data_IF_041070538609
#
_entry.id   IF_041070538609
#
_cell.length_a   1.000
_cell.length_b   1.000
_cell.length_c   1.000
_cell.angle_alpha   90.00
_cell.angle_beta   90.00
_cell.angle_gamma   90.00
#
_symmetry.space_group_name_H-M   'P 1'
#
loop_
_entity.id
_entity.type
_entity.pdbx_description
1 polymer ?
#
# COMPACT_ATOMS: atom_id res chain seq x y z
N UNK A 1 95.64 -11.21 1.82
CA UNK A 1 95.00 -12.87 2.62
C UNK A 1 93.81 -12.89 1.76
N UNK A 2 93.59 -13.71 0.72
CA UNK A 2 93.76 -15.18 0.64
C UNK A 2 91.94 -15.38 1.49
N UNK A 3 91.27 -16.10 0.54
CA UNK A 3 90.21 -17.26 0.89
C UNK A 3 90.19 -18.25 1.89
N UNK A 4 88.98 -18.64 2.67
CA UNK A 4 88.16 -19.52 1.09
C UNK A 4 86.69 -19.55 1.61
N UNK A 5 85.81 -19.54 0.30
CA UNK A 5 84.52 -20.40 0.62
C UNK A 5 83.83 -21.33 1.09
N UNK A 6 83.16 -21.86 1.93
CA UNK A 6 82.42 -23.10 2.14
C UNK A 6 80.74 -23.06 1.56
N UNK A 7 80.79 -24.04 0.90
CA UNK A 7 79.47 -24.66 0.66
C UNK A 7 78.64 -25.44 0.93
N UNK A 8 77.25 -24.80 1.04
CA UNK A 8 75.98 -24.96 1.58
C UNK A 8 74.97 -25.51 0.53
N UNK A 9 74.91 -27.28 0.55
CA UNK A 9 74.73 -27.98 -0.79
C UNK A 9 73.22 -27.82 -0.33
N UNK A 10 71.95 -27.55 -0.87
CA UNK A 10 71.06 -26.77 -0.98
C UNK A 10 69.98 -28.56 -1.26
N UNK A 11 69.50 -29.27 -0.68
CA UNK A 11 68.58 -30.42 -1.03
C UNK A 11 67.78 -29.93 -1.40
N UNK A 12 67.68 -29.77 -3.29
CA UNK A 12 66.41 -29.97 -3.96
C UNK A 12 65.47 -30.71 -3.73
N UNK A 13 64.47 -31.09 -2.61
CA UNK A 13 63.70 -32.25 -2.62
C UNK A 13 62.68 -32.59 -4.18
N UNK A 14 63.39 -34.04 -4.71
CA UNK A 14 62.84 -33.70 -5.40
C UNK A 14 61.16 -34.15 -5.05
N UNK A 15 60.41 -33.16 -6.17
CA UNK A 15 59.15 -33.37 -5.99
C UNK A 15 58.77 -34.52 -6.75
N UNK A 16 58.63 -35.47 -6.30
CA UNK A 16 58.16 -36.35 -7.00
C UNK A 16 57.23 -36.64 -8.14
N UNK A 17 57.90 -37.02 -8.95
CA UNK A 17 56.11 -37.10 -10.03
C UNK A 17 55.27 -37.66 -10.10
N UNK A 18 55.04 -38.77 -8.80
CA UNK A 18 53.76 -39.20 -8.36
C UNK A 18 52.62 -37.83 -7.86
N UNK A 19 53.15 -36.73 -7.21
CA UNK A 19 52.81 -35.24 -6.50
C UNK A 19 52.04 -34.95 -8.10
N UNK A 20 52.89 -34.55 -9.00
CA UNK A 20 52.22 -33.85 -10.11
C UNK A 20 50.69 -34.26 -10.73
N UNK A 21 51.16 -35.89 -10.52
CA UNK A 21 49.89 -36.85 -11.41
C UNK A 21 48.74 -36.53 -10.48
N UNK A 22 49.17 -36.45 -9.13
CA UNK A 22 47.60 -36.70 -8.19
C UNK A 22 46.98 -35.36 -8.38
N UNK A 23 47.78 -34.11 -8.23
CA UNK A 23 46.84 -33.03 -8.71
C UNK A 23 46.61 -32.88 -10.20
N UNK A 24 47.25 -33.48 -11.25
CA UNK A 24 46.20 -33.49 -12.42
C UNK A 24 45.46 -34.63 -12.54
N UNK A 25 45.07 -35.44 -12.01
CA UNK A 25 43.90 -36.11 -11.86
C UNK A 25 42.79 -35.84 -11.16
N UNK A 26 43.33 -35.24 -9.38
CA UNK A 26 41.88 -34.29 -9.42
C UNK A 26 41.36 -33.28 -10.13
N UNK A 27 42.04 -32.37 -10.52
CA UNK A 27 41.70 -31.74 -11.43
C UNK A 27 40.81 -32.09 -12.75
N UNK A 28 40.99 -33.44 -13.59
CA UNK A 28 41.15 -33.71 -14.61
C UNK A 28 39.51 -34.72 -14.26
N UNK A 29 39.12 -34.79 -12.92
CA UNK A 29 37.97 -35.48 -11.98
C UNK A 29 36.72 -34.39 -12.01
N UNK A 30 37.55 -33.24 -11.45
CA UNK A 30 36.68 -31.96 -11.12
C UNK A 30 36.26 -31.11 -12.83
N UNK A 31 36.59 -31.37 -13.62
CA UNK A 31 36.77 -31.45 -14.92
C UNK A 31 34.63 -31.09 -15.40
N UNK A 32 34.53 -32.55 -15.30
CA UNK A 32 33.41 -33.20 -15.92
C UNK A 32 32.32 -32.81 -14.76
N UNK A 33 32.21 -32.71 -13.41
CA UNK A 33 31.67 -32.52 -12.77
C UNK A 33 30.87 -31.13 -12.92
N UNK A 34 31.65 -29.70 -13.38
CA UNK A 34 30.90 -28.69 -13.97
C UNK A 34 30.55 -28.79 -14.89
N UNK A 35 30.95 -29.83 -16.22
CA UNK A 35 30.27 -29.82 -17.42
C UNK A 35 28.95 -30.93 -17.36
N UNK A 36 28.64 -31.32 -16.15
CA UNK A 36 27.23 -31.76 -15.93
C UNK A 36 25.74 -31.18 -15.96
N UNK A 37 25.94 -30.12 -15.52
CA UNK A 37 24.83 -28.93 -15.31
C UNK A 37 24.37 -28.40 -16.62
N UNK A 38 23.85 -29.38 -17.38
CA UNK A 38 23.03 -29.01 -18.70
C UNK A 38 21.76 -28.55 -17.83
N UNK A 39 21.60 -27.34 -17.68
CA UNK A 39 20.27 -26.33 -17.59
C UNK A 39 19.26 -26.29 -18.65
N UNK A 40 18.83 -27.76 -19.61
CA UNK A 40 18.35 -27.52 -20.92
C UNK A 40 16.45 -27.22 -20.59
N UNK A 41 15.65 -26.79 -19.22
CA UNK A 41 14.38 -26.71 -19.30
C UNK A 41 14.64 -25.61 -18.19
N UNK A 42 16.14 -25.14 -17.34
CA UNK A 42 16.06 -23.86 -16.68
C UNK A 42 15.33 -22.74 -17.21
N UNK A 43 15.98 -21.97 -18.61
CA UNK A 43 15.08 -21.09 -19.18
C UNK A 43 14.31 -21.90 -20.48
N UNK A 44 13.15 -21.56 -20.48
CA UNK A 44 11.97 -22.21 -21.36
C UNK A 44 12.07 -20.97 -22.35
N UNK A 45 11.26 -21.33 -23.32
CA UNK A 45 11.03 -20.65 -24.90
C UNK A 45 9.28 -19.92 -24.45
N UNK A 46 9.48 -19.52 -23.61
CA UNK A 46 8.02 -18.95 -22.97
C UNK A 46 8.39 -17.84 -21.70
N UNK A 47 7.53 -16.39 -21.72
CA UNK A 47 7.51 -15.37 -21.48
C UNK A 47 6.54 -15.64 -19.95
N UNK A 48 7.63 -16.28 -19.05
CA UNK A 48 7.40 -15.94 -17.09
C UNK A 48 6.48 -14.44 -16.91
N UNK A 49 5.41 -14.23 -15.78
CA UNK A 49 5.40 -13.05 -15.21
C UNK A 49 6.64 -12.38 -14.80
N UNK A 50 6.43 -11.11 -15.00
CA UNK A 50 7.90 -9.96 -14.52
C UNK A 50 9.02 -10.77 -15.05
N UNK A 51 9.37 -11.20 -16.31
CA UNK A 51 10.19 -11.82 -16.99
C UNK A 51 11.02 -10.47 -18.01
N UNK A 52 11.77 -10.69 -18.18
CA UNK A 52 12.42 -9.57 -18.77
C UNK A 52 12.49 -9.53 -20.51
N UNK A 53 12.22 -8.88 -21.43
CA UNK A 53 12.31 -9.56 -22.69
C UNK A 53 12.87 -8.45 -23.95
N UNK A 54 13.88 -8.35 -24.71
CA UNK A 54 14.27 -7.75 -25.95
C UNK A 54 13.16 -7.08 -27.00
N UNK A 55 12.40 -7.83 -27.22
CA UNK A 55 11.10 -7.85 -27.90
C UNK A 55 10.39 -6.35 -27.92
N UNK A 56 9.78 -6.05 -26.32
CA UNK A 56 9.36 -4.74 -26.65
C UNK A 56 10.68 -3.87 -26.06
N UNK A 57 10.25 -2.39 -26.48
CA UNK A 57 11.16 -1.24 -26.08
C UNK A 57 11.72 -0.89 -24.62
N UNK A 58 10.12 -1.22 -23.69
CA UNK A 58 10.18 -1.01 -22.43
C UNK A 58 10.74 -2.35 -22.00
N UNK A 59 11.12 -2.92 -22.22
CA UNK A 59 12.01 -4.19 -21.65
C UNK A 59 11.11 -5.33 -20.95
N UNK A 60 9.67 -5.18 -20.98
CA UNK A 60 8.37 -5.79 -20.22
C UNK A 60 8.40 -7.05 -20.87
N UNK A 61 7.93 -8.10 -21.06
CA UNK A 61 7.13 -9.06 -20.82
C UNK A 61 5.67 -8.95 -20.85
N UNK A 62 5.25 -8.19 -19.67
CA UNK A 62 4.13 -8.14 -19.24
C UNK A 62 3.47 -7.08 -19.59
N UNK A 63 2.56 -6.96 -20.40
CA UNK A 63 2.19 -6.20 -21.16
C UNK A 63 1.00 -5.10 -20.18
N UNK A 64 0.86 -3.63 -20.66
CA UNK A 64 -0.55 -3.21 -19.96
C UNK A 64 -1.54 -3.68 -20.72
N UNK A 65 -3.02 -3.83 -19.82
CA UNK A 65 -4.03 -4.10 -20.58
C UNK A 65 -4.61 -2.40 -21.36
N UNK A 66 -5.49 -3.08 -22.54
CA UNK A 66 -5.18 -1.51 -23.30
C UNK A 66 -6.78 -1.00 -22.73
N UNK A 67 -7.05 0.31 -22.91
CA UNK A 67 -7.92 0.92 -21.99
C UNK A 67 -9.72 0.62 -22.04
N UNK A 68 -10.52 0.68 -21.43
CA UNK A 68 -11.24 0.19 -21.38
C UNK A 68 -11.85 -1.19 -21.90
N UNK A 69 -11.07 -1.89 -21.53
CA UNK A 69 -11.16 -3.27 -21.69
C UNK A 69 -11.58 -4.06 -20.40
N UNK A 70 -12.77 -5.24 -20.48
CA UNK A 70 -13.84 -5.63 -19.14
C UNK A 70 -12.91 -6.90 -19.16
N UNK A 71 -12.43 -7.87 -18.21
CA UNK A 71 -11.94 -9.05 -18.05
C UNK A 71 -12.95 -9.79 -17.78
N UNK A 72 -13.48 -10.88 -17.90
CA UNK A 72 -14.76 -11.48 -17.35
C UNK A 72 -14.77 -11.63 -15.85
N UNK A 73 -14.14 -11.69 -15.15
CA UNK A 73 -14.40 -12.42 -14.15
C UNK A 73 -14.52 -10.51 -13.41
N UNK A 74 -14.76 -9.65 -14.15
CA UNK A 74 -14.45 -8.40 -13.40
C UNK A 74 -15.69 -8.02 -12.76
N UNK A 75 -16.03 -7.43 -11.52
CA UNK A 75 -16.83 -6.73 -11.03
C UNK A 75 -16.71 -5.51 -11.43
N UNK A 76 -18.16 -5.26 -12.25
CA UNK A 76 -18.36 -3.55 -12.83
C UNK A 76 -18.60 -2.65 -11.83
N UNK A 77 -18.28 -0.84 -12.58
CA UNK A 77 -18.33 -0.49 -11.44
C UNK A 77 -19.58 0.13 -11.13
N UNK A 78 -20.89 -0.64 -11.49
CA UNK A 78 -21.79 -0.68 -10.68
C UNK A 78 -22.19 -1.41 -9.49
N UNK A 79 -21.49 -2.45 -9.16
CA UNK A 79 -21.11 -3.52 -7.62
C UNK A 79 -20.96 -2.35 -6.65
N UNK A 80 -21.92 -2.47 -5.60
CA UNK A 80 -21.45 -1.52 -4.22
C UNK A 80 -20.03 -1.91 -3.74
N UNK A 81 -19.42 -3.47 -4.14
CA UNK A 81 -17.81 -3.57 -3.71
C UNK A 81 -17.14 -3.18 -4.27
N UNK A 82 -17.22 -2.68 -5.54
CA UNK A 82 -16.23 -2.11 -5.89
C UNK A 82 -16.30 -0.91 -6.43
N UNK A 83 -17.38 0.20 -5.77
CA UNK A 83 -17.92 1.33 -5.63
C UNK A 83 -17.71 2.00 -4.00
N UNK A 84 -17.54 3.19 -3.85
CA UNK A 84 -17.70 3.58 -2.32
C UNK A 84 -19.14 4.80 -2.73
N UNK A 85 -19.36 5.09 -3.99
CA UNK A 85 -19.77 6.08 -4.52
C UNK A 85 -22.24 5.36 -4.57
N UNK A 86 -22.71 6.33 -4.49
CA UNK A 86 -23.92 6.06 -4.51
C UNK A 86 -24.13 5.39 -5.96
N UNK A 87 -25.56 4.79 -6.22
CA UNK A 87 -25.79 4.23 -7.55
C UNK A 87 -26.39 5.46 -8.48
N UNK A 88 -26.53 6.42 -7.87
CA UNK A 88 -27.40 7.64 -8.76
C UNK A 88 -26.05 8.63 -9.04
N UNK A 89 -24.81 8.73 -8.16
CA UNK A 89 -23.91 9.51 -8.38
C UNK A 89 -22.49 8.73 -9.09
N UNK A 90 -22.47 7.35 -9.40
CA UNK A 90 -21.96 6.40 -10.06
C UNK A 90 -22.80 6.42 -11.79
N UNK A 91 -24.06 6.52 -11.60
CA UNK A 91 -24.79 6.86 -12.93
C UNK A 91 -24.24 8.61 -13.51
N UNK A 92 -24.56 9.07 -12.60
CA UNK A 92 -23.70 10.60 -13.48
C UNK A 92 -22.45 10.33 -13.55
N UNK A 93 -21.87 9.97 -13.12
CA UNK A 93 -19.93 10.18 -13.18
C UNK A 93 -19.79 9.08 -14.43
N UNK A 94 -20.52 7.90 -14.91
CA UNK A 94 -20.46 7.24 -15.70
C UNK A 94 -20.88 8.03 -17.05
N UNK A 95 -22.49 8.84 -17.05
CA UNK A 95 -22.70 9.64 -18.32
C UNK A 95 -22.02 10.75 -18.63
N UNK A 96 -21.13 10.80 -17.73
CA UNK A 96 -19.97 12.13 -17.97
C UNK A 96 -18.93 11.40 -18.60
N UNK A 97 -18.54 10.41 -18.41
CA UNK A 97 -17.31 9.79 -19.11
C UNK A 97 -17.09 9.16 -20.04
N UNK A 98 -18.64 9.23 -21.06
CA UNK A 98 -18.70 8.62 -22.18
C UNK A 98 -18.30 10.10 -23.36
N UNK A 99 -17.03 9.73 -23.79
CA UNK A 99 -17.17 11.31 -24.80
C UNK A 99 -17.51 11.76 -25.87
N UNK A 100 -18.05 12.86 -26.13
CA UNK A 100 -18.22 13.43 -26.93
C UNK A 100 -16.77 13.71 -27.34
N UNK A 101 -16.38 13.45 -28.45
CA UNK A 101 -15.11 13.78 -29.10
C UNK A 101 -14.85 15.33 -28.34
N UNK A 102 -13.99 15.68 -27.66
CA UNK A 102 -13.97 16.30 -27.11
C UNK A 102 -12.20 16.85 -26.82
N UNK A 103 -11.70 18.15 -27.88
CA UNK A 103 -10.59 18.59 -27.12
C UNK A 103 -10.41 18.85 -25.76
N UNK A 104 -9.05 18.84 -25.07
CA UNK A 104 -9.18 18.46 -23.63
C UNK A 104 -8.79 20.35 -23.24
N UNK A 105 -9.87 20.81 -22.64
CA UNK A 105 -9.95 22.27 -22.59
C UNK A 105 -8.94 22.52 -21.08
N UNK A 106 -7.87 23.42 -20.72
CA UNK A 106 -7.96 23.73 -19.45
C UNK A 106 -8.90 23.94 -18.25
N UNK A 107 -9.15 22.57 -17.51
CA UNK A 107 -10.33 22.57 -16.52
C UNK A 107 -10.33 23.86 -15.81
N UNK A 108 -12.05 24.32 -16.19
CA UNK A 108 -12.16 25.32 -14.86
C UNK A 108 -12.18 25.25 -13.27
N UNK A 109 -12.07 26.12 -12.37
CA UNK A 109 -11.66 25.91 -10.84
C UNK A 109 -12.92 25.17 -10.55
N UNK A 110 -14.15 25.52 -11.73
CA UNK A 110 -15.47 24.58 -10.53
C UNK A 110 -15.67 22.73 -11.16
N UNK A 111 -14.88 23.25 -12.68
CA UNK A 111 -14.29 21.78 -12.51
C UNK A 111 -13.20 20.86 -12.36
N UNK A 112 -11.95 21.30 -11.63
CA UNK A 112 -10.91 21.24 -10.94
C UNK A 112 -11.84 20.77 -9.65
N UNK A 113 -12.48 21.81 -8.58
CA UNK A 113 -13.05 20.61 -7.44
C UNK A 113 -14.33 19.80 -7.53
N UNK A 114 -15.01 19.55 -8.71
CA UNK A 114 -16.25 19.03 -8.63
C UNK A 114 -15.76 17.90 -9.25
N UNK A 115 -14.39 17.88 -9.93
CA UNK A 115 -13.78 16.42 -10.37
C UNK A 115 -12.58 16.02 -9.55
N UNK A 116 -12.26 16.54 -8.78
CA UNK A 116 -11.57 16.03 -7.68
C UNK A 116 -11.84 14.74 -7.06
N UNK A 117 -10.81 14.14 -6.90
CA UNK A 117 -10.62 12.11 -6.35
C UNK A 117 -10.80 12.65 -4.96
N UNK A 118 -11.58 11.89 -4.31
CA UNK A 118 -12.11 12.11 -2.49
C UNK A 118 -11.92 13.33 -2.01
N UNK A 119 -13.05 14.20 -2.94
CA UNK A 119 -13.78 15.25 -2.21
C UNK A 119 -15.12 15.08 -2.94
N UNK A 120 -15.64 15.69 -1.62
CA UNK A 120 -17.34 15.79 -2.71
C UNK A 120 -17.48 16.40 -4.16
N UNK A 121 -18.34 15.54 -4.80
CA UNK A 121 -18.47 16.29 -6.25
C UNK A 121 -19.45 17.20 -6.28
N UNK A 122 -19.95 17.79 -5.18
CA UNK A 122 -20.76 18.90 -5.02
C UNK A 122 -20.64 19.74 -4.05
N UNK A 123 -21.27 21.22 -3.99
CA UNK A 123 -21.01 21.90 -2.79
C UNK A 123 -22.21 21.20 -1.45
N UNK A 124 -21.33 20.81 -0.57
CA UNK A 124 -21.83 20.16 0.48
C UNK A 124 -22.72 20.73 1.55
N UNK A 125 -22.65 22.57 0.97
CA UNK A 125 -23.58 23.14 1.56
C UNK A 125 -24.50 23.71 1.25
N UNK A 126 -25.20 23.15 -0.46
CA UNK A 126 -25.89 23.13 -0.49
C UNK A 126 -27.52 22.45 0.17
N UNK A 127 -28.52 22.76 0.27
CA UNK A 127 -29.33 22.37 0.93
C UNK A 127 -30.10 21.00 0.43
N UNK A 128 -30.40 21.23 -0.98
CA UNK A 128 -30.55 20.19 -1.18
C UNK A 128 -29.72 19.19 -2.23
N UNK A 129 -28.27 18.58 -1.67
CA UNK A 129 -27.56 17.90 -1.75
C UNK A 129 -27.89 16.64 -2.13
N UNK A 130 -27.01 15.61 -3.46
CA UNK A 130 -27.58 14.82 -3.74
C UNK A 130 -26.38 13.69 -2.50
N UNK A 131 -26.46 12.83 -2.17
CA UNK A 131 -25.57 11.87 -1.11
C UNK A 131 -24.70 11.21 -2.26
N UNK A 132 -23.37 11.56 -2.30
CA UNK A 132 -21.94 11.14 -3.00
C UNK A 132 -21.65 9.83 -3.07
N UNK A 133 -21.27 9.44 -1.81
CA UNK A 133 -20.31 8.66 -0.79
C UNK A 133 -21.97 7.16 -0.08
N UNK A 134 -22.04 5.88 -0.29
CA UNK A 134 -22.21 5.28 0.44
C UNK A 134 -22.10 5.34 2.35
N UNK A 135 -22.82 5.46 3.30
CA UNK A 135 -23.08 5.25 4.73
C UNK A 135 -22.71 3.76 4.93
N UNK A 136 -22.85 2.51 4.20
CA UNK A 136 -22.96 1.22 4.66
C UNK A 136 -22.19 0.77 3.94
N UNK A 137 -21.68 -0.48 4.98
CA UNK A 137 -21.09 -1.52 3.96
C UNK A 137 -21.48 -2.45 2.93
N UNK A 138 -21.43 -3.18 1.65
CA UNK A 138 -21.77 -3.62 0.69
C UNK A 138 -22.53 -5.49 1.61
N UNK A 139 -21.60 -5.71 2.45
CA UNK A 139 -21.81 -6.94 3.13
C UNK A 139 -21.61 -6.77 4.76
N UNK A 140 -22.12 -7.79 5.35
CA UNK A 140 -21.98 -8.25 7.04
C UNK A 140 -20.86 -8.17 6.80
N UNK A 141 -20.44 -7.15 8.43
CA UNK A 141 -18.82 -7.70 8.90
C UNK A 141 -19.11 -8.53 9.77
N UNK A 142 -18.21 -9.97 9.83
CA UNK A 142 -17.60 -10.69 10.31
C UNK A 142 -16.57 -10.40 11.61
N UNK A 143 -16.54 -10.78 12.55
CA UNK A 143 -15.14 -10.85 13.38
C UNK A 143 -13.91 -11.64 12.55
N UNK A 144 -13.73 -12.38 11.50
CA UNK A 144 -12.83 -12.70 10.35
C UNK A 144 -12.23 -11.86 9.60
N UNK A 145 -13.31 -10.89 9.36
CA UNK A 145 -13.56 -9.75 8.07
C UNK A 145 -12.20 -8.48 9.27
N UNK A 146 -13.04 -8.40 10.54
CA UNK A 146 -12.33 -7.42 11.11
C UNK A 146 -10.81 -7.58 11.33
N UNK A 147 -10.25 -9.09 11.57
CA UNK A 147 -9.16 -9.41 12.14
C UNK A 147 -8.14 -9.32 10.33
N UNK A 148 -8.72 -9.50 9.15
CA UNK A 148 -8.34 -9.07 7.69
C UNK A 148 -8.62 -7.97 7.09
N UNK A 149 -9.44 -7.11 8.13
CA UNK A 149 -9.30 -5.68 7.86
C UNK A 149 -7.92 -5.07 8.75
N UNK A 150 -7.50 -5.47 10.28
CA UNK A 150 -6.81 -5.23 11.18
C UNK A 150 -5.10 -5.36 10.06
N UNK A 151 -4.80 -7.22 9.34
CA UNK A 151 -3.69 -7.50 8.99
C UNK A 151 -3.71 -6.57 7.87
N UNK A 152 -4.10 -6.24 7.21
CA UNK A 152 -4.25 -5.55 5.59
C UNK A 152 -4.09 -3.89 5.72
N UNK A 153 -4.67 -3.19 7.02
CA UNK A 153 -4.22 -1.90 7.35
C UNK A 153 -2.74 -2.07 7.71
N UNK A 154 -2.18 -3.30 9.05
CA UNK A 154 -1.25 -2.75 9.51
C UNK A 154 0.05 -3.15 7.97
N UNK A 155 -0.13 -3.99 7.15
CA UNK A 155 0.95 -4.11 5.94
C UNK A 155 0.41 -2.83 4.72
N UNK A 156 -0.73 -2.28 4.50
CA UNK A 156 -0.30 -1.47 3.49
C UNK A 156 -0.41 0.67 4.13
N UNK A 157 -1.28 0.41 5.67
CA UNK A 157 -1.65 1.72 5.51
C UNK A 157 -1.04 2.31 7.21
N UNK A 158 -0.50 1.65 7.87
CA UNK A 158 0.19 1.83 9.59
C UNK A 158 1.83 2.22 9.21
N UNK A 159 2.28 2.09 8.15
CA UNK A 159 3.36 2.55 7.61
C UNK A 159 3.38 3.83 7.46
N UNK A 160 2.42 4.73 7.28
CA UNK A 160 2.16 6.17 6.82
C UNK A 160 1.11 6.19 7.89
N UNK A 161 0.00 6.08 8.20
CA UNK A 161 -0.88 6.34 8.94
C UNK A 161 -1.05 6.13 10.36
N UNK A 162 0.45 5.07 10.61
CA UNK A 162 0.55 4.72 12.30
C UNK A 162 0.05 3.62 12.30
N UNK A 163 0.15 2.11 13.41
CA UNK A 163 -0.01 1.53 13.54
C UNK A 163 -1.54 1.62 14.47
N UNK A 164 -1.80 2.65 15.24
CA UNK A 164 -3.07 3.80 15.76
C UNK A 164 -3.86 4.32 15.00
N UNK A 165 -3.32 4.57 13.57
CA UNK A 165 -4.39 5.41 12.93
C UNK A 165 -4.34 7.11 13.50
N UNK A 166 -3.02 6.94 14.30
CA UNK A 166 -3.31 8.54 14.31
C UNK A 166 -2.06 9.70 13.40
N UNK A 167 -1.43 9.08 12.44
CA UNK A 167 -0.71 9.87 11.59
C UNK A 167 0.52 9.92 11.60
N UNK A 168 0.62 9.03 12.59
CA UNK A 168 2.36 9.17 13.22
C UNK A 168 3.17 7.90 12.64
N UNK A 169 2.82 7.71 11.73
CA UNK A 169 3.59 6.06 10.64
C UNK A 169 5.14 6.35 10.97
N UNK A 170 6.27 5.76 10.50
CA UNK A 170 7.29 5.46 10.33
C UNK A 170 7.58 6.52 9.31
N UNK A 171 7.58 6.17 7.96
CA UNK A 171 7.42 7.38 7.11
C UNK A 171 7.77 8.90 7.33
N UNK A 172 6.36 9.32 8.15
CA UNK A 172 6.58 10.69 8.65
C UNK A 172 7.66 11.13 9.22
N UNK A 173 8.81 10.30 10.12
CA UNK A 173 10.14 10.32 10.69
C UNK A 173 10.46 10.98 9.82
N UNK A 174 10.69 10.47 8.18
CA UNK A 174 11.77 11.20 7.24
C UNK A 174 11.08 12.01 6.38
N UNK A 175 10.27 12.95 6.65
CA UNK A 175 9.96 14.16 5.92
C UNK A 175 9.15 14.46 5.34
N UNK A 176 8.07 13.44 4.79
CA UNK A 176 6.66 13.13 4.28
C UNK A 176 5.61 14.01 4.39
N UNK A 177 4.77 14.13 3.99
CA UNK A 177 3.54 14.66 3.62
C UNK A 177 3.03 13.84 5.41
N UNK A 178 2.34 14.79 6.16
CA UNK A 178 1.87 13.92 7.81
C UNK A 178 0.47 13.66 6.89
N UNK A 179 0.23 12.45 6.78
CA UNK A 179 -1.67 11.86 6.41
C UNK A 179 -2.53 12.44 7.81
N UNK A 180 -3.46 12.53 7.37
CA UNK A 180 -4.50 12.82 8.28
C UNK A 180 -4.68 11.05 9.53
N UNK A 181 -5.06 12.09 10.71
CA UNK A 181 -5.29 10.97 11.59
C UNK A 181 -6.93 10.49 11.64
N UNK A 182 -7.11 9.39 11.97
CA UNK A 182 -8.04 8.91 11.22
C UNK A 182 -9.05 9.10 12.68
N UNK A 183 -8.93 9.62 13.94
CA UNK A 183 -8.94 9.54 15.11
C UNK A 183 -9.59 11.20 15.03
N UNK A 184 -11.14 11.16 16.14
CA UNK A 184 -11.13 13.05 16.43
C UNK A 184 -12.32 12.43 17.32
N UNK A 185 -11.96 12.43 18.75
CA UNK A 185 -12.16 13.82 19.60
C UNK A 185 -11.05 14.91 19.51
N UNK A 186 -11.29 16.36 19.48
CA UNK A 186 -10.36 17.27 19.45
C UNK A 186 -9.54 17.19 20.42
N UNK A 187 -8.27 16.82 19.35
CA UNK A 187 -6.89 16.22 20.21
C UNK A 187 -6.35 17.45 20.44
N UNK A 188 -5.97 17.99 21.43
CA UNK A 188 -5.48 19.55 21.71
C UNK A 188 -4.10 19.37 21.17
N UNK A 189 -3.48 20.61 20.33
CA UNK A 189 -2.54 20.18 19.97
C UNK A 189 -1.25 20.37 20.83
N UNK A 190 -1.51 20.18 22.08
CA UNK A 190 -0.80 20.15 23.24
C UNK A 190 -0.85 18.12 23.75
N UNK A 191 -1.69 17.88 23.23
CA UNK A 191 -2.11 15.89 23.38
C UNK A 191 -1.53 15.31 22.65
N UNK A 192 -0.90 15.89 21.06
CA UNK A 192 0.13 15.32 20.14
C UNK A 192 1.57 16.28 19.94
N UNK A 193 2.72 15.47 20.13
CA UNK A 193 3.94 15.95 19.97
C UNK A 193 4.21 16.03 18.27
N UNK A 194 3.53 16.89 17.79
CA UNK A 194 3.38 16.87 16.41
C UNK A 194 3.86 18.59 16.11
N UNK A 195 4.95 18.72 14.96
CA UNK A 195 5.36 20.12 14.82
C UNK A 195 4.14 20.47 14.44
N UNK A 196 3.09 20.39 13.35
CA UNK A 196 2.13 21.04 13.20
C UNK A 196 0.71 20.32 13.53
N UNK A 197 -0.53 20.80 14.41
CA UNK A 197 -1.20 20.14 14.47
C UNK A 197 -2.26 21.08 13.88
N UNK A 198 -2.07 21.49 13.09
CA UNK A 198 -3.64 22.61 12.20
C UNK A 198 -4.26 21.45 11.28
N UNK A 199 -5.55 21.06 11.49
CA UNK A 199 -5.96 20.50 10.45
C UNK A 199 -6.03 18.80 10.39
N UNK A 200 -5.30 18.39 11.83
CA UNK A 200 -5.45 16.86 12.03
C UNK A 200 -6.77 16.60 12.05
N UNK A 201 -7.24 15.06 11.78
CA UNK A 201 -8.16 14.73 12.21
C UNK A 201 -9.37 15.13 10.98
N UNK A 202 -9.32 16.14 10.57
CA UNK A 202 -10.20 16.41 9.55
C UNK A 202 -9.84 16.58 8.07
N UNK A 203 -11.29 15.86 7.51
CA UNK A 203 -11.19 15.55 5.95
C UNK A 203 -10.77 16.70 5.42
N UNK A 204 -9.58 16.53 4.22
CA UNK A 204 -8.97 17.30 3.51
C UNK A 204 -9.68 17.33 2.09
N UNK A 205 -10.56 16.13 1.93
CA UNK A 205 -11.64 16.08 0.91
C UNK A 205 -12.42 17.41 0.91
N UNK A 206 -13.18 17.71 2.34
CA UNK A 206 -14.13 18.34 2.54
C UNK A 206 -13.85 19.71 2.79
N UNK A 207 -12.21 19.91 3.30
CA UNK A 207 -12.12 21.35 3.45
C UNK A 207 -11.62 22.07 1.96
N UNK A 208 -11.65 21.71 1.00
CA UNK A 208 -11.38 22.04 -0.45
C UNK A 208 -12.85 22.88 -0.92
N UNK A 209 -14.07 22.54 0.07
CA UNK A 209 -15.41 23.59 -0.27
C UNK A 209 -15.43 24.13 0.92
N UNK A 210 -14.43 24.27 1.98
CA UNK A 210 -14.51 25.19 3.01
C UNK A 210 -15.54 24.53 3.88
N UNK A 211 -15.61 23.38 4.53
CA UNK A 211 -16.35 22.74 5.37
C UNK A 211 -15.26 21.36 5.81
N UNK A 212 -15.55 22.05 7.25
CA UNK A 212 -14.50 20.86 8.50
C UNK A 212 -15.34 19.67 9.12
N UNK A 213 -14.65 18.41 8.77
CA UNK A 213 -16.02 17.69 8.93
C UNK A 213 -14.60 16.54 9.37
N UNK A 214 -15.05 15.56 10.79
CA UNK A 214 -14.03 15.13 11.28
C UNK A 214 -13.89 13.68 10.81
N UNK A 215 -13.06 13.23 10.50
CA UNK A 215 -12.49 11.72 10.01
C UNK A 215 -13.43 10.47 10.48
N UNK A 216 -14.61 10.51 11.84
CA UNK A 216 -15.23 9.36 11.90
C UNK A 216 -16.56 10.14 11.61
N UNK A 217 -16.67 10.77 11.37
CA UNK A 217 -18.01 11.41 10.36
C UNK A 217 -17.93 11.39 9.02
N UNK A 218 -17.39 11.01 8.48
CA UNK A 218 -16.74 11.13 6.98
C UNK A 218 -17.42 9.81 6.76
N UNK A 219 -18.55 9.75 5.44
CA UNK A 219 -19.24 8.47 5.11
C UNK A 219 -18.60 7.32 4.98
N UNK A 220 -18.41 6.09 5.32
CA UNK A 220 -17.75 4.87 4.83
C UNK A 220 -16.98 4.78 3.01
N UNK A 221 -17.88 5.20 2.52
CA UNK A 221 -17.80 5.18 0.98
C UNK A 221 -16.34 6.17 0.64
N UNK A 222 -16.39 7.27 1.30
CA UNK A 222 -15.55 8.16 1.20
C UNK A 222 -13.90 7.79 1.05
N UNK A 223 -13.80 6.52 2.40
CA UNK A 223 -12.33 6.17 2.67
C UNK A 223 -12.09 5.06 1.68
N UNK A 224 -13.32 4.90 1.39
CA UNK A 224 -12.97 3.34 -0.12
C UNK A 224 -12.51 4.51 -1.63
N UNK A 225 -13.38 5.68 -1.42
CA UNK A 225 -13.15 5.91 -3.01
C UNK A 225 -11.39 6.27 -2.73
N UNK A 226 -10.97 7.06 -1.72
CA UNK A 226 -9.67 7.50 -1.31
C UNK A 226 -8.21 6.22 -1.35
N UNK A 227 -8.91 5.34 -0.74
CA UNK A 227 -7.88 3.92 -1.00
C UNK A 227 -7.98 3.55 -2.63
N UNK A 228 -9.06 3.53 -3.26
CA UNK A 228 -9.20 3.00 -4.14
C UNK A 228 -8.44 4.19 -5.35
N UNK A 229 -8.56 5.39 -5.44
CA UNK A 229 -7.93 6.14 -6.57
C UNK A 229 -7.27 6.61 -5.73
N UNK A 230 -6.50 7.10 -4.74
CA UNK A 230 -5.65 7.89 -4.23
C UNK A 230 -5.48 9.26 -3.76
N UNK A 231 -5.49 10.12 -2.74
CA UNK A 231 -5.64 11.35 -2.54
C UNK A 231 -4.32 12.36 -2.37
N UNK A 232 -4.22 13.21 -2.71
CA UNK A 232 -3.56 13.89 -2.05
C UNK A 232 -2.14 13.58 -2.43
N UNK A 233 -1.49 13.51 -1.44
CA UNK A 233 0.05 12.27 -1.52
C UNK A 233 -0.08 11.00 -1.28
N UNK A 234 -0.98 10.57 -0.73
CA UNK A 234 -1.46 9.08 -1.15
C UNK A 234 -1.62 8.73 -2.33
N UNK A 235 -0.74 7.50 -2.39
CA UNK A 235 -1.06 6.90 -4.15
C UNK A 235 -2.72 6.24 -4.07
N UNK A 236 -2.83 5.61 -5.34
CA UNK A 236 -4.06 4.77 -5.54
C UNK A 236 -3.66 3.11 -4.93
N UNK A 237 -4.10 2.70 -4.01
CA UNK A 237 -4.16 1.22 -3.79
C UNK A 237 -4.73 -0.12 -4.52
N UNK A 238 -5.34 0.55 -5.52
CA UNK A 238 -6.39 -0.07 -6.11
C UNK A 238 -5.59 -1.91 -7.00
N UNK A 239 -4.15 -1.57 -7.56
CA UNK A 239 -3.67 -2.79 -7.67
C UNK A 239 -3.71 -3.78 -7.26
N UNK A 240 -2.79 -3.40 -5.70
CA UNK A 240 -2.37 -4.22 -4.80
C UNK A 240 -3.45 -4.72 -3.66
N UNK A 241 -4.42 -3.42 -3.42
CA UNK A 241 -5.52 -3.93 -2.55
C UNK A 241 -6.91 -4.90 -3.44
N UNK A 242 -7.29 -5.91 -2.70
CA UNK A 242 -8.93 -6.49 -3.71
C UNK A 242 -10.14 -5.23 -3.02
N UNK A 243 -11.06 -5.22 -3.55
CA UNK A 243 -11.79 -4.09 -3.24
C UNK A 243 -12.50 -4.63 -2.38
N UNK A 244 -13.20 -6.03 -1.84
CA UNK A 244 -13.08 -6.41 -0.19
C UNK A 244 -12.54 -6.39 0.91
N UNK A 245 -11.03 -5.85 0.59
CA UNK A 245 -9.99 -6.16 1.34
C UNK A 245 -10.07 -4.60 2.25
N UNK A 246 -10.40 -4.20 0.94
CA UNK A 246 -10.53 -1.93 1.61
C UNK A 246 -11.80 -1.78 2.21
N UNK A 247 -13.04 -2.40 2.15
CA UNK A 247 -14.03 -2.35 2.90
C UNK A 247 -13.77 -2.89 4.42
N UNK A 248 -12.66 -3.93 4.16
CA UNK A 248 -12.31 -4.23 5.89
C UNK A 248 -11.10 -3.82 6.73
N UNK A 249 -9.88 -2.90 5.57
CA UNK A 249 -9.70 -1.68 6.09
C UNK A 249 -10.40 -0.98 7.06
N UNK A 250 -11.38 -0.57 6.34
CA UNK A 250 -12.04 0.66 6.57
C UNK A 250 -13.17 0.70 7.51
N UNK A 251 -13.29 -0.79 8.07
CA UNK A 251 -14.48 -1.06 9.25
C UNK A 251 -12.78 -1.44 10.21
N UNK A 252 -12.17 -1.96 10.35
CA UNK A 252 -10.95 -1.89 11.32
C UNK A 252 -11.02 -0.19 11.61
N UNK A 253 -10.76 0.55 10.51
CA UNK A 253 -10.65 1.91 11.10
C UNK A 253 -11.69 2.58 11.49
N UNK A 254 -12.79 2.07 11.88
CA UNK A 254 -13.76 2.43 12.38
C UNK A 254 -13.72 1.61 14.05
N UNK A 255 -13.39 0.53 14.37
CA UNK A 255 -12.53 -0.33 15.17
C UNK A 255 -11.83 1.01 15.85
N UNK A 256 -10.62 1.19 15.06
CA UNK A 256 -9.53 2.22 15.93
C UNK A 256 -10.28 3.40 16.31
N UNK A 257 -11.63 3.93 15.80
CA UNK A 257 -11.84 5.31 16.11
C UNK A 257 -12.72 5.29 17.18
N UNK A 258 -13.67 3.64 17.57
CA UNK A 258 -14.09 3.68 18.63
C UNK A 258 -12.97 2.91 19.49
N UNK A 259 -11.93 2.41 19.46
CA UNK A 259 -11.13 2.32 20.63
C UNK A 259 -10.69 3.57 21.09
N UNK A 260 -10.43 4.46 20.53
CA UNK A 260 -9.69 5.90 21.49
C UNK A 260 -11.52 6.34 22.27
N UNK A 261 -12.25 6.08 21.82
CA UNK A 261 -13.84 6.39 22.22
C UNK A 261 -14.24 5.97 23.31
N UNK A 262 -13.83 4.42 23.34
CA UNK A 262 -14.81 3.20 24.43
C UNK A 262 -14.30 4.25 25.69
N UNK A 263 -15.35 4.35 26.73
CA UNK A 263 -15.58 4.25 28.05
C UNK A 263 -14.65 3.77 28.57
N UNK A 264 -13.94 3.44 29.25
CA UNK A 264 -12.93 2.08 30.00
C UNK A 264 -13.78 1.73 30.76
N UNK A 265 -14.52 2.26 31.85
CA UNK A 265 -15.41 1.97 32.80
C UNK A 265 -16.69 0.68 32.29
N UNK A 266 -16.72 0.56 31.05
CA UNK A 266 -18.03 -0.52 30.14
C UNK A 266 -16.98 -1.52 29.33
N UNK A 267 -15.83 -1.51 30.03
CA UNK A 267 -15.62 -2.48 29.42
C UNK A 267 -15.44 -3.82 30.39
N UNK A 268 -15.28 -5.31 29.60
CA UNK A 268 -15.43 -6.16 30.09
C UNK A 268 -14.47 -6.56 31.65
N UNK A 269 -14.09 -7.42 32.17
CA UNK A 269 -13.58 -7.59 33.29
C UNK A 269 -12.04 -7.99 32.58
N UNK A 270 -11.97 -8.93 31.61
CA UNK A 270 -11.06 -9.56 31.30
C UNK A 270 -10.36 -8.45 30.12
N UNK A 271 -10.71 -7.56 29.42
CA UNK A 271 -10.05 -6.59 29.06
C UNK A 271 -9.38 -5.30 29.61
N UNK A 272 -10.09 -4.82 31.10
CA UNK A 272 -9.79 -3.94 32.02
C UNK A 272 -7.95 -4.70 32.45
N UNK A 273 -8.19 -5.69 33.28
CA UNK A 273 -7.39 -6.70 33.57
C UNK A 273 -6.42 -6.36 32.63
N UNK A 274 -6.00 -6.79 31.23
CA UNK A 274 -4.93 -6.54 30.31
C UNK A 274 -4.81 -5.18 29.81
N UNK A 275 -5.44 -3.81 30.03
CA UNK A 275 -5.52 -2.74 29.66
C UNK A 275 -4.66 -1.90 30.93
N UNK A 276 -4.80 -2.48 32.43
CA UNK A 276 -4.26 -2.20 33.41
C UNK A 276 -3.07 -2.99 33.46
N UNK A 277 -2.54 -4.09 32.74
CA UNK A 277 -1.40 -4.99 32.51
C UNK A 277 -0.01 -4.23 31.33
N UNK A 278 -0.99 -3.53 30.81
CA UNK A 278 -0.63 -2.77 29.36
C UNK A 278 0.25 -1.59 29.34
N UNK A 279 -0.14 -1.14 30.85
CA UNK A 279 0.16 0.03 31.01
C UNK A 279 -0.88 1.61 30.07
N UNK A 280 -1.77 1.29 29.79
CA UNK A 280 -3.36 2.03 29.25
C UNK A 280 -3.61 2.61 29.99
N UNK A 281 -2.68 4.18 30.57
CA UNK A 281 -3.36 5.03 31.58
C UNK A 281 -4.20 5.66 30.30
N UNK A 282 -5.55 5.86 31.40
CA UNK A 282 -6.51 7.32 30.65
C UNK A 282 -5.61 8.87 30.61
#
# INVERSE_FOLDING_TARGET
MTAPLCTGEKDKGKMGSRSIGFYLFAFVLLLPAAAGCRQKMADQPYYRPLEATDFFEDGRASRPLERGVIHRAQRLETDPLVTGLTAEEWKRSYEYRVPPKVEVPALSAEDRITRSIGAPRYNPKAADKPKVYVDEYPFQMTHADLKRGQERFTIFCAVCHGPLGNGQGKIWERGYLVPTSFHTKKVSPSELDVKNPQGLGMSRGYSTWGISIPMDEVPVGYYFEVITKGYGGMPSYSAQIPAADRWRIIAYIRLLQLSQSADAAKLPPEIKKLLDETGGKK
#
